data_IF_222484122040
#
_entry.id   IF_222484122040
#
_cell.length_a   1.000
_cell.length_b   1.000
_cell.length_c   1.000
_cell.angle_alpha   90.00
_cell.angle_beta   90.00
_cell.angle_gamma   90.00
#
_symmetry.space_group_name_H-M   'P 1'
#
loop_
_entity.id
_entity.type
_entity.pdbx_description
1 polymer ?
#
# COMPACT_ATOMS: atom_id res chain seq x y z
N UNK A 1 -7.89 -14.50 16.69
CA UNK A 1 -6.51 -13.39 16.48
C UNK A 1 -7.02 -13.11 15.39
N UNK A 2 -6.31 -11.85 15.31
CA UNK A 2 -6.45 -10.71 14.43
C UNK A 2 -4.76 -10.95 13.68
N UNK A 3 -4.75 -12.12 13.40
CA UNK A 3 -2.95 -11.89 12.26
C UNK A 3 -3.48 -11.13 10.83
N UNK A 4 -2.43 -10.51 10.41
CA UNK A 4 -2.22 -10.13 8.79
C UNK A 4 -3.38 -10.57 8.20
N UNK A 5 -3.96 -10.70 7.22
CA UNK A 5 -4.55 -11.47 5.92
C UNK A 5 -3.30 -11.97 4.93
N UNK A 6 -3.23 -12.83 4.33
CA UNK A 6 -2.65 -13.36 3.79
C UNK A 6 -2.47 -12.00 2.27
N UNK A 7 -1.78 -12.23 1.73
CA UNK A 7 -1.37 -11.39 0.47
C UNK A 7 -2.70 -11.51 -0.61
N UNK A 8 -3.32 -10.59 -0.97
CA UNK A 8 -3.95 -10.59 -1.94
C UNK A 8 -3.76 -11.56 -3.22
N UNK A 9 -4.67 -12.47 -3.81
CA UNK A 9 -4.08 -13.50 -4.50
C UNK A 9 -4.36 -12.65 -5.99
N UNK A 10 -3.68 -11.49 -6.65
CA UNK A 10 -4.20 -10.49 -7.55
C UNK A 10 -4.09 -11.46 -8.62
N UNK A 11 -3.31 -12.85 -9.36
CA UNK A 11 -2.96 -13.87 -9.99
C UNK A 11 -3.44 -15.18 -8.85
N UNK A 12 -4.25 -15.41 -8.96
CA UNK A 12 -5.24 -16.67 -8.38
C UNK A 12 -4.20 -18.12 -9.44
N UNK A 13 -3.06 -18.15 -8.83
CA UNK A 13 -2.06 -19.88 -9.44
C UNK A 13 -1.82 -19.81 -8.51
N UNK A 14 -2.01 -21.74 -8.83
CA UNK A 14 -1.34 -22.40 -7.74
C UNK A 14 -0.18 -23.25 -7.62
N UNK A 15 0.41 -22.97 -6.48
CA UNK A 15 1.75 -22.92 -6.10
C UNK A 15 2.44 -21.92 -5.64
N UNK A 16 1.65 -20.68 -5.87
CA UNK A 16 2.82 -19.38 -5.50
C UNK A 16 2.70 -19.28 -4.04
N UNK A 17 4.36 -19.03 -3.74
CA UNK A 17 4.29 -18.88 -2.62
C UNK A 17 4.09 -17.55 -1.80
N UNK A 18 2.90 -17.27 -0.67
CA UNK A 18 2.51 -16.37 -0.31
C UNK A 18 3.85 -15.41 0.51
N UNK A 19 3.89 -14.86 0.26
CA UNK A 19 5.35 -13.92 1.04
C UNK A 19 5.05 -13.30 2.54
N UNK A 20 5.40 -13.61 3.88
CA UNK A 20 4.88 -13.20 4.84
C UNK A 20 6.46 -12.89 5.59
N UNK A 21 6.85 -11.60 6.29
CA UNK A 21 7.83 -10.98 6.57
C UNK A 21 7.59 -11.83 8.44
N UNK A 22 9.11 -12.63 8.60
CA UNK A 22 9.18 -13.23 9.92
C UNK A 22 8.54 -14.54 9.76
N UNK A 23 8.06 -15.18 8.47
CA UNK A 23 6.98 -16.41 8.13
C UNK A 23 9.39 -17.36 7.57
N UNK A 24 9.12 -18.33 8.10
CA UNK A 24 10.00 -19.52 7.11
C UNK A 24 9.84 -19.26 5.66
N UNK A 25 10.69 -19.16 4.87
CA UNK A 25 10.77 -18.96 3.08
C UNK A 25 10.50 -21.05 2.75
N UNK A 26 9.62 -21.43 2.36
CA UNK A 26 9.71 -23.16 2.06
C UNK A 26 11.23 -23.52 1.12
N UNK A 27 11.78 -24.24 1.05
CA UNK A 27 12.79 -24.81 0.64
C UNK A 27 12.61 -24.70 -1.09
N UNK A 28 14.02 -23.52 -0.68
CA UNK A 28 13.97 -22.91 -2.89
C UNK A 28 15.17 -23.86 -3.29
N UNK A 29 15.49 -23.60 -4.03
CA UNK A 29 17.24 -24.21 -4.59
C UNK A 29 17.47 -22.91 -5.19
N UNK A 30 18.59 -22.46 -4.60
CA UNK A 30 19.36 -20.78 -5.13
C UNK A 30 19.99 -20.80 -6.00
N UNK A 31 19.94 -22.08 -7.01
CA UNK A 31 19.95 -22.20 -9.05
C UNK A 31 19.01 -22.05 -9.19
N UNK A 32 17.80 -21.94 -9.25
CA UNK A 32 16.60 -21.70 -9.64
C UNK A 32 16.29 -20.02 -9.69
N UNK A 33 15.63 -19.76 -10.74
CA UNK A 33 15.12 -18.30 -11.43
C UNK A 33 13.44 -18.54 -10.42
N UNK A 34 13.81 -17.46 -9.81
CA UNK A 34 12.48 -17.11 -8.66
C UNK A 34 12.06 -15.82 -8.91
N UNK A 35 10.80 -15.61 -8.99
CA UNK A 35 10.27 -14.27 -9.69
C UNK A 35 9.95 -13.64 -8.10
N UNK A 36 9.04 -12.53 -8.33
CA UNK A 36 8.81 -11.89 -7.13
C UNK A 36 7.73 -11.01 -7.05
N UNK A 37 6.30 -11.42 -7.30
CA UNK A 37 5.81 -10.52 -7.64
C UNK A 37 4.95 -9.16 -6.38
N UNK A 38 5.44 -8.06 -7.45
CA UNK A 38 5.34 -6.95 -6.58
C UNK A 38 6.76 -6.28 -6.58
N UNK A 39 6.82 -4.68 -6.70
CA UNK A 39 7.99 -3.91 -6.01
C UNK A 39 7.64 -2.86 -4.86
N UNK A 40 6.97 -3.65 -4.30
CA UNK A 40 6.38 -2.76 -2.79
C UNK A 40 7.67 -3.25 -2.07
N UNK A 41 7.73 -2.52 -0.91
CA UNK A 41 8.78 -2.74 0.56
C UNK A 41 8.63 -4.49 1.14
N UNK A 42 7.18 -4.91 1.43
CA UNK A 42 7.40 -6.27 0.89
C UNK A 42 8.14 -7.40 -0.05
N UNK A 43 8.00 -7.18 -1.58
CA UNK A 43 8.86 -6.87 -2.01
C UNK A 43 10.72 -7.26 -1.85
N UNK A 44 10.74 -5.98 -1.48
CA UNK A 44 12.37 -5.88 -0.88
C UNK A 44 12.85 -6.48 -0.25
N UNK A 45 11.91 -6.78 1.31
CA UNK A 45 12.27 -7.31 1.83
C UNK A 45 12.21 -9.32 1.24
N UNK A 46 11.44 -9.67 0.43
CA UNK A 46 11.67 -11.08 -0.01
C UNK A 46 13.08 -11.38 -0.92
N UNK A 47 13.21 -9.94 -1.88
CA UNK A 47 14.23 -9.84 -2.37
C UNK A 47 15.50 -10.12 -1.57
N UNK A 48 15.77 -9.26 -0.77
CA UNK A 48 16.59 -9.16 0.23
C UNK A 48 16.88 -10.46 1.18
N UNK A 49 16.13 -11.15 1.41
CA UNK A 49 15.55 -12.80 1.97
C UNK A 49 16.29 -13.84 1.25
N UNK A 50 15.91 -13.47 -0.27
CA UNK A 50 16.03 -14.53 -1.06
C UNK A 50 17.34 -14.27 -1.39
N UNK A 51 18.48 -13.45 -1.42
CA UNK A 51 20.10 -12.83 -1.48
C UNK A 51 20.74 -13.27 -0.44
N UNK A 52 20.19 -12.77 1.22
CA UNK A 52 21.09 -13.37 2.16
C UNK A 52 20.94 -14.43 2.52
N UNK A 53 19.64 -15.14 2.68
CA UNK A 53 19.44 -16.38 3.49
C UNK A 53 19.08 -17.60 2.75
N UNK A 54 18.82 -17.66 1.49
CA UNK A 54 18.36 -18.75 0.38
C UNK A 54 19.91 -18.88 -0.33
N UNK A 55 20.80 -18.08 -0.62
CA UNK A 55 21.65 -17.30 -1.42
C UNK A 55 21.25 -17.70 -3.40
N UNK A 56 19.81 -17.04 -3.74
CA UNK A 56 19.71 -16.90 -4.91
C UNK A 56 20.34 -15.81 -5.60
N UNK A 57 21.00 -16.38 -6.83
CA UNK A 57 21.50 -15.23 -7.98
C UNK A 57 20.51 -15.51 -9.07
N UNK A 58 19.18 -15.41 -9.07
CA UNK A 58 18.49 -15.38 -10.35
C UNK A 58 17.31 -14.83 -9.87
N UNK A 59 17.32 -13.72 -9.81
CA UNK A 59 15.90 -13.11 -8.93
C UNK A 59 15.14 -11.93 -9.84
N UNK A 60 13.84 -12.29 -10.18
CA UNK A 60 13.06 -11.17 -10.75
C UNK A 60 12.09 -10.62 -10.51
N UNK A 61 12.31 -9.64 -10.56
CA UNK A 61 10.99 -8.75 -9.25
C UNK A 61 10.14 -8.15 -10.88
N UNK A 62 8.51 -8.07 -10.17
CA UNK A 62 7.72 -8.79 -11.27
C UNK A 62 6.44 -7.67 -11.24
N UNK A 63 6.60 -6.51 -11.84
CA UNK A 63 4.99 -5.30 -11.28
C UNK A 63 4.23 -5.00 -12.52
N UNK A 64 3.19 -4.32 -12.34
CA UNK A 64 2.76 -3.31 -13.09
C UNK A 64 3.97 -2.12 -13.67
N UNK A 65 4.09 -1.81 -12.49
CA UNK A 65 5.15 -0.25 -12.99
C UNK A 65 6.43 -0.70 -13.00
N UNK A 66 6.98 -1.63 -12.63
CA UNK A 66 8.32 -1.91 -12.80
C UNK A 66 9.34 -1.20 -12.28
N UNK A 67 8.70 -0.10 -11.46
CA UNK A 67 9.42 0.32 -10.79
C UNK A 67 9.37 0.15 -8.88
N UNK A 68 10.53 0.49 -8.30
CA UNK A 68 10.68 0.14 -6.72
C UNK A 68 10.04 1.50 -6.09
N UNK A 69 10.52 1.20 -4.56
CA UNK A 69 9.99 2.44 -3.45
C UNK A 69 10.72 3.58 -3.83
N UNK A 70 10.66 5.02 -3.86
CA UNK A 70 11.26 6.08 -3.28
C UNK A 70 12.39 5.93 -2.48
N UNK A 71 13.54 5.89 -2.06
CA UNK A 71 14.97 5.79 -1.13
C UNK A 71 14.39 7.69 0.08
N UNK A 72 14.12 6.49 1.38
CA UNK A 72 14.05 7.34 2.19
C UNK A 72 15.26 7.87 2.71
N UNK A 73 15.38 9.45 3.48
CA UNK A 73 16.69 9.67 3.54
C UNK A 73 17.08 9.57 5.02
N UNK A 74 17.97 9.83 5.56
CA UNK A 74 18.48 9.26 6.54
C UNK A 74 17.41 10.36 7.82
N UNK A 75 17.30 11.35 7.45
CA UNK A 75 16.55 12.46 8.26
C UNK A 75 16.03 13.20 7.36
N UNK A 76 14.93 13.64 7.45
CA UNK A 76 13.67 13.92 6.79
C UNK A 76 13.40 14.92 7.76
N UNK A 77 13.22 16.30 6.60
CA UNK A 77 12.53 17.92 6.89
C UNK A 77 11.28 17.61 6.96
N UNK A 78 10.84 18.39 7.78
CA UNK A 78 9.03 18.38 7.64
C UNK A 78 8.60 19.39 6.77
N UNK A 79 7.62 19.36 6.02
CA UNK A 79 7.14 20.14 5.08
C UNK A 79 6.80 21.48 5.62
N UNK A 80 6.91 22.53 5.27
CA UNK A 80 6.47 23.54 6.01
C UNK A 80 4.76 24.10 6.49
N UNK A 81 4.39 24.55 7.06
CA UNK A 81 2.87 24.44 7.58
C UNK A 81 2.06 24.87 6.60
N UNK A 82 2.28 25.84 6.04
CA UNK A 82 1.68 25.86 4.66
C UNK A 82 1.06 25.21 3.15
N UNK A 83 1.92 24.58 3.30
CA UNK A 83 1.90 23.14 2.36
C UNK A 83 0.42 21.92 2.83
N UNK A 84 0.60 22.34 4.31
CA UNK A 84 -0.81 21.20 5.02
C UNK A 84 -2.04 22.30 4.95
N UNK A 85 -1.50 23.72 5.67
CA UNK A 85 -2.89 24.14 5.65
C UNK A 85 -3.81 24.68 4.21
N UNK A 86 -2.95 24.54 3.13
CA UNK A 86 -3.50 24.86 1.69
C UNK A 86 -4.52 23.21 1.34
N UNK A 87 -3.97 22.31 1.77
CA UNK A 87 -4.61 20.99 1.57
C UNK A 87 -5.72 20.53 2.68
N UNK A 88 -5.90 21.19 3.71
CA UNK A 88 -6.31 20.69 4.92
C UNK A 88 -7.52 21.81 4.52
N UNK A 89 -7.56 23.36 4.17
CA UNK A 89 -8.47 24.27 3.60
C UNK A 89 -9.71 23.90 2.58
N UNK A 90 -8.55 23.21 1.18
CA UNK A 90 -9.12 22.77 -0.24
C UNK A 90 -10.41 21.71 0.63
N UNK A 91 -9.73 20.23 1.62
CA UNK A 91 -10.66 19.58 1.86
C UNK A 91 -11.89 20.13 2.84
N UNK A 92 -11.54 20.73 3.65
CA UNK A 92 -12.41 22.00 4.78
C UNK A 92 -13.83 22.42 4.13
N UNK A 93 -13.55 23.00 2.92
CA UNK A 93 -14.33 23.90 2.08
C UNK A 93 -15.03 23.45 1.22
N UNK A 94 -14.90 22.04 0.89
CA UNK A 94 -15.63 21.20 0.36
C UNK A 94 -16.56 19.94 1.20
N UNK A 95 -17.31 20.07 0.47
CA UNK A 95 -18.12 18.92 1.14
C UNK A 95 -18.48 17.40 0.09
N UNK A 96 -17.90 17.74 -1.18
CA UNK A 96 -17.23 16.45 -1.99
C UNK A 96 -16.19 16.86 -2.88
N UNK A 97 -15.20 15.84 -2.52
CA UNK A 97 -14.31 15.36 -3.06
C UNK A 97 -14.22 14.57 -5.02
N UNK A 98 -13.93 15.25 -5.84
CA UNK A 98 -13.15 14.79 -6.95
C UNK A 98 -12.09 14.13 -6.53
N UNK A 99 -11.65 13.01 -7.25
CA UNK A 99 -10.16 11.98 -6.91
C UNK A 99 -8.80 12.86 -8.15
N UNK A 100 -9.21 13.19 -9.36
CA UNK A 100 -8.51 14.08 -10.29
C UNK A 100 -8.57 15.52 -9.61
N UNK A 101 -9.37 16.00 -9.22
CA UNK A 101 -9.06 17.48 -8.74
C UNK A 101 -8.34 17.45 -7.81
N UNK A 102 -8.83 16.21 -6.64
CA UNK A 102 -7.76 16.32 -5.06
C UNK A 102 -6.55 15.67 -6.02
N UNK A 103 -5.87 15.19 -6.69
CA UNK A 103 -4.48 14.96 -7.08
C UNK A 103 -3.94 15.88 -7.60
N UNK A 104 -4.55 16.77 -8.44
CA UNK A 104 -4.33 17.97 -8.99
C UNK A 104 -3.98 19.27 -7.85
N UNK A 105 -4.78 19.16 -6.81
CA UNK A 105 -4.50 19.83 -5.74
C UNK A 105 -3.32 19.65 -4.97
N UNK A 106 -3.33 18.49 -4.74
CA UNK A 106 -1.62 17.73 -4.25
C UNK A 106 -0.84 18.20 -5.19
N UNK A 107 -0.54 17.76 -6.25
CA UNK A 107 0.61 18.18 -7.10
C UNK A 107 0.52 19.55 -7.40
N UNK A 108 -0.22 20.46 -7.58
CA UNK A 108 -0.11 22.06 -7.36
C UNK A 108 1.04 22.36 -5.92
N UNK A 109 0.12 21.81 -4.68
CA UNK A 109 1.27 22.55 -4.00
C UNK A 109 2.64 21.73 -3.43
N UNK A 110 2.75 20.45 -3.80
CA UNK A 110 4.15 19.84 -4.60
C UNK A 110 4.78 20.74 -5.32
N UNK A 111 4.45 21.08 -6.04
CA UNK A 111 5.36 22.19 -7.17
C UNK A 111 5.34 23.27 -6.37
N UNK A 112 4.58 23.85 -5.67
CA UNK A 112 5.06 25.29 -4.78
C UNK A 112 6.08 24.89 -3.83
N UNK A 113 5.93 23.79 -3.24
CA UNK A 113 6.37 23.40 -1.59
C UNK A 113 7.99 22.66 -1.82
N UNK A 114 7.59 21.33 -2.66
CA UNK A 114 8.09 20.46 -2.90
C UNK A 114 9.49 20.33 -3.43
N UNK A 115 11.03 20.65 -3.41
CA UNK A 115 11.75 21.02 -4.81
C UNK A 115 12.24 19.39 -5.33
N UNK A 116 11.85 18.48 -4.84
CA UNK A 116 11.79 17.44 -5.93
C UNK A 116 10.84 17.10 -6.93
N UNK A 117 11.12 16.25 -7.65
CA UNK A 117 10.51 16.29 -8.75
C UNK A 117 8.77 15.08 -9.09
N UNK A 118 9.36 14.43 -8.11
CA UNK A 118 7.94 13.31 -7.55
C UNK A 118 6.72 14.10 -7.30
N UNK A 119 5.67 13.48 -8.34
CA UNK A 119 4.11 13.92 -7.96
C UNK A 119 3.42 12.29 -8.02
N UNK A 120 2.28 13.04 -7.69
CA UNK A 120 1.62 11.59 -7.55
C UNK A 120 0.88 11.14 -9.60
N UNK A 121 1.23 10.58 -9.94
CA UNK A 121 0.90 10.17 -10.87
C UNK A 121 0.24 8.63 -11.83
N UNK A 122 -0.05 8.43 -12.68
CA UNK A 122 -0.86 7.08 -12.97
C UNK A 122 0.49 6.50 -13.63
N UNK A 123 1.69 5.28 -12.52
CA UNK A 123 2.02 4.69 -12.67
C UNK A 123 1.68 3.08 -13.40
N UNK A 124 0.72 3.08 -13.76
CA UNK A 124 0.70 1.65 -14.65
C UNK A 124 0.48 2.34 -16.13
N UNK A 125 0.21 3.62 -16.50
CA UNK A 125 0.83 3.75 -17.59
C UNK A 125 2.16 3.70 -18.21
N UNK A 126 2.95 3.99 -16.79
CA UNK A 126 4.13 3.64 -17.28
C UNK A 126 5.38 2.74 -17.56
N UNK A 127 4.73 1.66 -17.40
CA UNK A 127 5.38 0.36 -17.08
C UNK A 127 6.28 -0.09 -18.00
N UNK A 128 6.48 0.35 -19.37
CA UNK A 128 7.17 -0.24 -19.99
C UNK A 128 8.61 0.66 -20.55
N UNK A 129 8.45 1.87 -20.19
CA UNK A 129 9.50 2.59 -20.42
C UNK A 129 10.24 3.27 -19.20
N UNK A 130 10.35 2.89 -18.67
CA UNK A 130 10.99 3.69 -17.27
C UNK A 130 12.24 2.41 -16.89
N UNK A 131 13.63 3.10 -17.01
CA UNK A 131 14.42 2.38 -16.09
C UNK A 131 14.36 2.48 -15.25
N UNK A 132 14.39 0.92 -14.70
CA UNK A 132 14.11 0.92 -12.94
C UNK A 132 15.24 1.36 -11.95
N UNK A 133 16.45 0.99 -12.89
CA UNK A 133 17.87 0.91 -12.19
C UNK A 133 18.18 2.68 -11.97
N UNK A 134 18.32 3.63 -13.21
CA UNK A 134 18.43 4.69 -13.23
C UNK A 134 17.50 5.67 -11.85
N UNK A 135 16.35 4.78 -12.32
CA UNK A 135 14.84 5.83 -11.30
C UNK A 135 15.53 5.79 -9.99
N UNK A 136 15.74 4.44 -9.56
CA UNK A 136 16.09 4.24 -8.35
C UNK A 136 17.40 4.53 -8.08
N UNK A 137 18.65 4.59 -8.52
CA UNK A 137 19.84 5.30 -8.56
C UNK A 137 19.64 6.94 -8.36
N UNK A 138 19.10 7.46 -9.09
CA UNK A 138 18.81 8.81 -8.85
C UNK A 138 17.85 9.30 -7.37
N UNK A 139 16.61 8.14 -7.15
CA UNK A 139 16.31 8.28 -5.76
C UNK A 139 17.31 8.18 -4.38
N UNK A 140 18.26 7.15 -4.82
CA UNK A 140 19.21 6.94 -3.73
C UNK A 140 19.74 7.83 -3.66
N UNK A 141 20.83 8.46 -4.68
CA UNK A 141 21.69 9.69 -4.65
C UNK A 141 20.79 11.21 -3.88
N UNK A 142 19.66 11.17 -4.21
CA UNK A 142 18.85 12.36 -4.09
C UNK A 142 18.89 12.24 -2.42
N UNK A 143 18.61 10.86 -1.78
CA UNK A 143 17.70 10.31 -0.43
C UNK A 143 19.62 10.77 0.09
N UNK A 144 20.54 10.49 -0.02
CA UNK A 144 22.19 10.72 0.21
C UNK A 144 22.48 12.27 0.70
N UNK A 145 21.94 12.82 0.00
CA UNK A 145 22.01 14.39 0.06
C UNK A 145 20.98 15.40 0.40
N UNK A 146 19.85 15.20 0.05
CA UNK A 146 18.77 15.82 0.13
C UNK A 146 17.77 15.43 1.77
N UNK A 147 17.36 16.55 2.48
CA UNK A 147 16.54 16.37 3.71
C UNK A 147 15.21 16.36 3.16
N UNK A 148 14.39 17.20 2.50
CA UNK A 148 13.73 17.04 1.63
C UNK A 148 12.71 16.09 1.09
N UNK A 149 11.94 15.47 1.41
CA UNK A 149 11.36 14.03 0.21
C UNK A 149 9.54 13.91 0.77
N UNK A 150 9.37 13.24 -0.71
CA UNK A 150 7.57 13.22 -0.62
C UNK A 150 7.33 12.79 -0.06
N UNK A 151 7.60 11.54 0.92
CA UNK A 151 7.58 10.84 1.48
C UNK A 151 6.82 11.71 3.28
N UNK A 152 7.80 12.78 3.52
CA UNK A 152 7.37 13.67 4.52
C UNK A 152 6.52 14.51 4.61
N UNK A 153 6.17 15.09 3.27
CA UNK A 153 4.76 16.18 2.79
C UNK A 153 3.40 14.87 2.87
N UNK A 154 3.63 13.42 2.37
CA UNK A 154 2.74 12.58 1.93
C UNK A 154 2.44 12.67 3.17
N UNK A 155 2.94 12.32 4.12
CA UNK A 155 2.42 12.29 5.69
C UNK A 155 1.90 13.15 6.54
N UNK A 156 2.48 14.28 5.98
CA UNK A 156 1.92 15.57 6.88
C UNK A 156 0.77 15.74 6.69
N UNK A 157 0.31 15.31 5.52
CA UNK A 157 -1.46 15.68 4.45
C UNK A 157 -2.22 14.43 4.95
N UNK A 158 -1.42 12.65 5.87
CA UNK A 158 -2.68 11.99 5.58
C UNK A 158 -3.58 12.43 6.22
N UNK A 159 -3.71 13.25 7.56
CA UNK A 159 -5.62 13.58 8.23
C UNK A 159 -6.37 14.01 6.84
N UNK A 160 -5.86 15.16 6.25
CA UNK A 160 -6.79 15.59 4.48
C UNK A 160 -7.10 14.48 3.85
N UNK A 161 -6.04 14.05 3.31
CA UNK A 161 -6.43 12.49 2.83
C UNK A 161 -7.20 11.59 3.24
N UNK A 162 -7.43 11.12 4.67
CA UNK A 162 -8.20 10.86 5.55
C UNK A 162 -10.25 11.11 5.06
N UNK A 163 -9.98 12.60 5.07
CA UNK A 163 -11.05 13.55 4.91
C UNK A 163 -11.42 13.58 3.80
N UNK A 164 -10.61 13.57 2.75
CA UNK A 164 -10.95 13.66 1.32
C UNK A 164 -11.48 12.35 1.56
N UNK A 165 -11.12 11.26 1.34
CA UNK A 165 -11.45 9.54 1.43
C UNK A 165 -13.12 9.52 1.44
N UNK A 166 -13.21 10.31 3.00
CA UNK A 166 -14.66 10.47 3.43
C UNK A 166 -15.68 10.88 2.41
N UNK A 167 -15.54 11.62 1.80
CA UNK A 167 -15.94 12.81 1.13
C UNK A 167 -15.50 12.40 -0.60
N UNK A 168 -15.33 11.74 -0.76
CA UNK A 168 -15.22 10.72 -2.47
C UNK A 168 -16.30 9.80 -2.28
N UNK A 169 -17.41 9.99 -2.89
CA UNK A 169 -17.90 9.17 -3.55
C UNK A 169 -17.59 8.03 -4.03
N UNK A 170 -18.09 6.42 -4.11
CA UNK A 170 -17.38 5.00 -4.53
C UNK A 170 -17.32 5.18 -5.84
N UNK A 171 -17.12 6.30 -7.23
CA UNK A 171 -16.59 6.44 -8.34
C UNK A 171 -15.23 6.69 -8.02
N UNK A 172 -15.20 7.83 -7.40
CA UNK A 172 -14.04 8.54 -6.49
C UNK A 172 -13.20 7.86 -6.14
N UNK A 173 -13.47 6.95 -5.33
CA UNK A 173 -12.46 6.25 -4.61
C UNK A 173 -12.19 4.98 -5.18
N UNK A 174 -12.89 4.33 -6.56
CA UNK A 174 -12.35 3.64 -7.54
C UNK A 174 -11.48 4.21 -8.65
N UNK A 175 -11.37 5.54 -9.16
CA UNK A 175 -10.41 6.21 -10.03
C UNK A 175 -9.38 6.40 -8.87
N UNK A 176 -9.18 6.93 -7.65
CA UNK A 176 -8.16 7.16 -6.74
C UNK A 176 -7.31 5.36 -6.31
N UNK A 177 -8.25 4.63 -6.32
CA UNK A 177 -7.82 3.51 -6.16
C UNK A 177 -7.10 2.98 -7.41
N UNK A 178 -7.73 2.80 -9.13
CA UNK A 178 -7.20 2.35 -9.97
C UNK A 178 -5.86 3.58 -10.09
N UNK A 179 -5.71 4.60 -10.37
CA UNK A 179 -4.95 5.45 -10.67
C UNK A 179 -4.20 5.90 -10.18
N UNK A 180 -4.07 6.27 -8.84
CA UNK A 180 -3.15 7.09 -8.02
C UNK A 180 -2.64 6.31 -6.80
N UNK A 181 -3.79 5.06 -6.37
CA UNK A 181 -3.24 4.75 -5.14
C UNK A 181 -1.48 3.71 -5.42
N UNK A 182 -0.89 3.18 -6.48
CA UNK A 182 0.31 3.10 -6.82
C UNK A 182 1.57 3.88 -6.58
N UNK A 183 1.10 5.53 -6.77
CA UNK A 183 2.19 6.21 -6.98
C UNK A 183 1.60 6.58 -5.63
N UNK A 184 0.75 6.80 -4.95
CA UNK A 184 0.31 7.52 -3.24
C UNK A 184 1.43 6.33 -2.53
N UNK A 185 1.67 4.93 -2.86
CA UNK A 185 2.43 3.83 -1.93
C UNK A 185 3.24 3.83 -2.23
N UNK A 186 4.13 4.28 -3.30
CA UNK A 186 5.52 4.05 -3.86
C UNK A 186 6.22 5.52 -2.77
N UNK A 187 5.83 6.54 -3.15
CA UNK A 187 6.08 7.83 -2.67
C UNK A 187 6.02 7.97 -1.11
N UNK A 188 4.83 7.54 -0.51
CA UNK A 188 4.17 7.70 1.30
C UNK A 188 5.46 6.38 1.64
N UNK A 189 5.23 5.05 1.16
CA UNK A 189 6.13 4.11 1.62
C UNK A 189 7.76 4.01 1.11
N UNK A 190 9.07 5.13 1.33
CA UNK A 190 10.02 4.92 0.88
C UNK A 190 10.85 4.15 1.93
N UNK A 191 11.41 3.20 0.84
CA UNK A 191 12.84 2.03 1.32
C UNK A 191 14.20 3.34 1.76
N UNK A 192 14.28 2.62 2.93
CA UNK A 192 15.43 2.89 3.88
C UNK A 192 16.64 2.57 2.73
N UNK A 193 17.77 3.54 2.92
CA UNK A 193 19.13 3.61 2.55
C UNK A 193 19.41 2.69 1.94
N UNK A 194 19.94 1.89 3.34
CA UNK A 194 20.60 0.50 3.48
C UNK A 194 19.82 -1.00 2.21
N UNK A 195 18.59 -0.73 2.45
CA UNK A 195 18.03 -1.64 1.62
C UNK A 195 17.87 -0.94 0.17
N UNK A 196 18.09 0.22 -0.03
CA UNK A 196 18.19 0.83 -1.16
C UNK A 196 19.62 0.14 -1.90
N UNK A 197 20.84 0.52 -1.13
CA UNK A 197 22.50 -0.43 -1.79
C UNK A 197 22.01 -1.51 -2.10
N UNK A 198 21.48 -2.48 -1.22
CA UNK A 198 21.21 -3.79 -1.33
C UNK A 198 20.61 -4.44 -2.94
N UNK A 199 19.47 -3.31 -2.93
CA UNK A 199 18.82 -3.57 -4.64
C UNK A 199 19.83 -3.31 -5.21
N UNK A 200 20.27 -2.25 -5.19
CA UNK A 200 21.16 -1.15 -6.50
C UNK A 200 22.31 -2.31 -6.22
N UNK A 201 23.14 -2.55 -5.48
CA UNK A 201 24.55 -3.95 -5.67
C UNK A 201 23.74 -5.13 -6.42
N UNK A 202 22.80 -5.61 -6.38
CA UNK A 202 21.91 -6.94 -6.91
C UNK A 202 21.49 -6.34 -8.29
N UNK A 203 21.15 -5.59 -8.48
CA UNK A 203 20.79 -5.18 -9.93
C UNK A 203 22.30 -4.94 -10.88
N UNK A 204 23.11 -4.15 -10.40
CA UNK A 204 24.37 -4.26 -11.08
C UNK A 204 25.09 -5.24 -11.49
N UNK A 205 25.09 -6.59 -10.24
CA UNK A 205 25.60 -7.47 -10.40
C UNK A 205 24.73 -9.04 -11.10
N UNK A 206 23.67 -8.34 -12.03
CA UNK A 206 22.79 -8.89 -12.51
C UNK A 206 21.85 -10.10 -11.63
N UNK A 207 22.14 -10.07 -10.36
CA UNK A 207 21.42 -10.69 -9.50
C UNK A 207 20.00 -10.76 -9.46
N UNK A 208 19.98 -9.63 -9.69
CA UNK A 208 18.00 -8.94 -9.55
C UNK A 208 18.30 -8.65 -11.38
N UNK A 209 16.99 -9.18 -11.25
CA UNK A 209 16.28 -8.20 -13.00
C UNK A 209 15.01 -7.46 -11.98
N UNK A 210 14.47 -6.53 -13.01
CA UNK A 210 12.96 -6.23 -12.84
C UNK A 210 12.42 -5.75 -14.09
N UNK A 211 11.10 -6.32 -14.25
CA UNK A 211 10.34 -5.93 -15.22
C UNK A 211 8.82 -5.38 -15.05
N UNK A 212 8.28 -4.18 -15.84
CA UNK A 212 7.80 -3.91 -15.97
C UNK A 212 6.18 -3.89 -16.52
N UNK A 213 4.98 -3.75 -16.39
CA UNK A 213 4.06 -4.34 -17.46
C UNK A 213 3.44 -5.51 -17.22
N UNK A 214 3.58 -6.10 -16.40
CA UNK A 214 2.96 -7.48 -16.13
C UNK A 214 1.40 -7.67 -16.44
N UNK A 215 1.09 -7.87 -17.65
CA UNK A 215 -0.25 -8.24 -18.10
C UNK A 215 -0.61 -9.65 -17.28
N UNK A 216 -0.14 -10.54 -17.54
CA UNK A 216 -0.54 -12.12 -17.20
C UNK A 216 0.52 -12.87 -16.45
N UNK A 217 0.40 -13.86 -15.70
CA UNK A 217 1.39 -14.59 -15.29
C UNK A 217 0.58 -16.40 -14.70
N UNK A 218 1.14 -16.97 -15.54
CA UNK A 218 0.51 -18.63 -16.04
C UNK A 218 1.00 -19.64 -15.33
N UNK A 219 0.61 -20.54 -15.01
CA UNK A 219 1.76 -21.83 -14.42
C UNK A 219 1.95 -22.79 -15.71
N UNK A 220 3.12 -22.66 -15.75
CA UNK A 220 4.36 -23.80 -17.24
C UNK A 220 4.59 -24.90 -16.82
N UNK A 221 4.37 -25.97 -16.70
CA UNK A 221 4.69 -27.38 -16.47
C UNK A 221 5.31 -27.01 -14.69
N UNK A 222 6.63 -26.85 -14.42
CA UNK A 222 6.90 -27.18 -12.90
C UNK A 222 6.87 -25.55 -12.68
N UNK A 223 6.93 -24.85 -13.39
CA UNK A 223 7.31 -23.43 -13.08
C UNK A 223 6.06 -22.39 -13.59
N UNK A 224 6.20 -21.08 -13.73
CA UNK A 224 5.77 -20.28 -14.21
C UNK A 224 6.18 -19.20 -15.25
N UNK A 225 5.22 -18.68 -16.40
CA UNK A 225 5.67 -17.94 -17.35
C UNK A 225 4.47 -16.31 -16.88
N UNK A 226 5.43 -15.45 -17.00
CA UNK A 226 4.76 -14.44 -16.96
C UNK A 226 5.12 -13.52 -18.20
N UNK A 227 4.07 -13.02 -18.37
CA UNK A 227 3.95 -11.99 -19.58
C UNK A 227 4.21 -10.31 -19.18
N UNK A 228 5.63 -9.91 -19.47
CA UNK A 228 5.61 -8.03 -19.51
C UNK A 228 5.67 -7.46 -20.60
N UNK A 229 4.42 -6.74 -21.07
CA UNK A 229 3.81 -6.39 -22.30
C UNK A 229 4.47 -7.61 -23.68
N UNK A 230 5.60 -7.30 -24.05
CA UNK A 230 6.16 -8.11 -25.08
C UNK A 230 7.24 -9.31 -25.13
N UNK A 231 7.52 -9.30 -23.77
CA UNK A 231 8.22 -9.73 -23.14
C UNK A 231 8.04 -10.90 -22.21
N UNK A 232 8.59 -12.18 -22.23
CA UNK A 232 8.32 -13.48 -21.79
C UNK A 232 9.39 -13.68 -20.37
N UNK A 233 8.80 -13.73 -19.19
CA UNK A 233 9.54 -14.32 -18.40
C UNK A 233 9.30 -15.45 -17.45
N UNK A 234 10.09 -16.50 -17.98
CA UNK A 234 10.17 -17.99 -16.76
C UNK A 234 10.95 -17.86 -15.27
N UNK A 235 10.14 -18.21 -14.86
CA UNK A 235 10.32 -19.06 -13.00
C UNK A 235 10.22 -19.96 -12.53
N UNK A 236 10.86 -20.58 -11.76
CA UNK A 236 10.75 -22.27 -11.18
C UNK A 236 9.95 -21.50 -10.44
N UNK A 237 10.32 -21.14 -9.13
CA UNK A 237 9.70 -20.37 -7.93
C UNK A 237 9.32 -18.99 -8.03
N UNK A 238 7.72 -18.78 -7.13
CA UNK A 238 7.27 -17.59 -7.44
C UNK A 238 6.74 -16.90 -6.03
N UNK A 239 7.28 -15.89 -6.14
CA UNK A 239 6.78 -15.27 -4.54
C UNK A 239 5.72 -14.07 -4.40
N UNK A 240 4.76 -14.09 -4.03
CA UNK A 240 3.61 -13.29 -4.64
C UNK A 240 3.73 -12.39 -2.97
N UNK A 241 4.45 -11.17 -3.17
CA UNK A 241 4.78 -9.93 -2.24
C UNK A 241 3.73 -8.49 -2.27
N UNK A 242 2.43 -8.84 -2.95
CA UNK A 242 1.40 -8.13 -3.30
C UNK A 242 1.22 -7.78 -1.59
N UNK A 243 0.34 -6.70 -1.41
CA UNK A 243 -0.36 -6.07 -0.14
C UNK A 243 -1.39 -7.07 0.06
N UNK A 244 -1.34 -7.32 1.36
CA UNK A 244 -2.77 -8.40 2.31
C UNK A 244 -4.13 -7.80 1.68
N UNK A 245 -4.58 -9.13 1.72
CA UNK A 245 -5.99 -8.80 1.17
C UNK A 245 -6.46 -8.22 2.13
N UNK A 246 -7.71 -7.12 1.85
CA UNK A 246 -8.27 -6.42 2.79
C UNK A 246 -9.92 -7.08 3.18
N UNK A 247 -10.07 -8.32 1.82
CA UNK A 247 -11.40 -8.29 2.37
C UNK A 247 -11.60 -9.46 3.58
N UNK A 248 -12.30 -9.91 4.11
CA UNK A 248 -13.34 -10.11 5.67
C UNK A 248 -12.26 -11.77 5.01
N UNK A 249 -11.49 -12.31 6.02
CA UNK A 249 -11.29 -13.35 6.15
C UNK A 249 -12.89 -14.48 6.72
N UNK A 250 -12.72 -15.85 5.86
CA UNK A 250 -13.95 -16.75 6.36
C UNK A 250 -13.31 -17.31 7.16
N UNK A 251 -13.76 -16.51 8.25
CA UNK A 251 -14.08 -17.46 9.59
C UNK A 251 -15.75 -17.57 9.56
N UNK A 252 -15.77 -19.14 10.55
CA UNK A 252 -16.75 -19.42 11.27
C UNK A 252 -17.73 -18.26 11.58
N UNK A 253 -16.97 -17.33 12.43
CA UNK A 253 -17.82 -16.09 12.57
C UNK A 253 -18.18 -15.25 12.05
N UNK A 254 -17.21 -14.61 11.02
CA UNK A 254 -17.56 -13.67 9.98
C UNK A 254 -18.68 -14.44 8.80
N UNK A 255 -18.29 -15.35 8.27
CA UNK A 255 -19.40 -15.99 7.73
C UNK A 255 -21.02 -15.84 8.20
N UNK A 256 -20.87 -16.02 9.68
CA UNK A 256 -22.20 -16.03 10.26
C UNK A 256 -22.83 -14.57 10.38
N UNK A 257 -21.61 -13.61 11.00
CA UNK A 257 -22.11 -12.34 10.73
C UNK A 257 -22.63 -11.66 9.25
N UNK A 258 -22.00 -11.85 8.06
CA UNK A 258 -22.41 -12.27 6.88
C UNK A 258 -23.51 -12.35 6.58
N UNK A 259 -23.91 -13.88 6.81
CA UNK A 259 -25.10 -14.81 6.36
C UNK A 259 -26.39 -13.96 6.74
N UNK A 260 -26.20 -13.68 8.11
CA UNK A 260 -27.15 -12.68 9.24
C UNK A 260 -27.33 -11.15 8.68
N UNK A 261 -26.52 -11.19 8.33
CA UNK A 261 -26.95 -9.30 7.51
C UNK A 261 -26.48 -8.22 8.63
N UNK A 262 -25.49 -8.70 9.60
CA UNK A 262 -25.29 -8.15 10.94
C UNK A 262 -23.85 -7.02 10.33
N UNK A 263 -23.61 -7.67 9.06
CA UNK A 263 -22.10 -6.86 8.62
C UNK A 263 -22.23 -6.84 7.38
N UNK A 264 -21.75 -5.40 6.11
CA UNK A 264 -22.02 -5.71 5.37
C UNK A 264 -20.54 -5.65 4.26
N UNK A 265 -20.07 -6.30 3.48
CA UNK A 265 -18.52 -6.23 3.12
C UNK A 265 -18.61 -4.46 2.01
N UNK A 266 -17.38 -3.88 2.44
CA UNK A 266 -17.43 -2.78 1.85
C UNK A 266 -16.31 -3.37 0.35
N UNK A 267 -16.63 -2.82 -0.65
CA UNK A 267 -15.71 -2.70 -2.19
C UNK A 267 -14.78 -2.84 -1.96
N UNK A 268 -13.59 -1.51 -1.44
CA UNK A 268 -12.73 -1.46 -0.85
C UNK A 268 -11.80 -2.04 0.11
N UNK A 269 -12.69 -3.10 0.77
CA UNK A 269 -11.95 -3.55 1.61
C UNK A 269 -12.72 -4.02 3.07
N UNK A 270 -12.49 -4.84 3.52
CA UNK A 270 -13.26 -4.82 5.54
C UNK A 270 -14.84 -5.11 5.11
N UNK A 271 -15.38 -4.32 5.78
CA UNK A 271 -16.80 -4.20 5.71
C UNK A 271 -17.43 -2.45 6.64
N UNK A 272 -18.01 -2.23 5.74
CA UNK A 272 -18.90 -0.83 5.94
C UNK A 272 -19.00 -0.30 7.75
N UNK A 273 -18.20 0.55 8.08
CA UNK A 273 -18.55 1.08 9.30
C UNK A 273 -18.81 2.89 9.01
N UNK A 274 -19.65 3.64 9.64
CA UNK A 274 -19.19 4.80 9.91
C UNK A 274 -17.91 5.54 10.41
N UNK A 275 -17.26 6.54 9.31
CA UNK A 275 -16.21 6.58 9.39
C UNK A 275 -15.79 7.54 10.58
N UNK A 276 -16.83 8.71 11.53
CA UNK A 276 -16.86 9.28 12.67
C UNK A 276 -16.77 8.56 13.82
N UNK A 277 -17.56 7.42 13.34
CA UNK A 277 -18.51 6.60 14.79
C UNK A 277 -17.76 5.73 15.13
N UNK A 278 -17.11 4.83 13.88
CA UNK A 278 -16.38 3.60 13.99
C UNK A 278 -17.62 2.26 13.82
N UNK A 279 -18.87 2.42 14.06
CA UNK A 279 -20.00 1.78 14.08
C UNK A 279 -20.26 0.85 12.38
N UNK A 280 -20.78 -0.41 12.71
CA UNK A 280 -20.83 -1.54 11.58
C UNK A 280 -22.45 -0.98 11.46
N UNK A 281 -22.32 -1.09 10.04
CA UNK A 281 -24.01 -1.35 9.85
C UNK A 281 -24.81 -2.35 9.02
N UNK A 282 -26.08 -3.00 9.85
CA UNK A 282 -26.16 -3.80 9.22
C UNK A 282 -26.78 -4.12 7.68
N UNK A 283 -27.41 -5.04 7.15
CA UNK A 283 -27.78 -4.70 6.11
C UNK A 283 -28.51 -3.89 5.27
N UNK A 284 -29.46 -3.20 6.39
CA UNK A 284 -30.76 -2.14 6.25
C UNK A 284 -29.86 -0.60 6.41
N UNK A 285 -28.88 -0.59 6.56
CA UNK A 285 -27.79 0.21 7.02
C UNK A 285 -28.41 0.95 8.26
N UNK A 286 -28.58 -0.04 9.33
CA UNK A 286 -28.87 0.86 11.07
C UNK A 286 -27.24 0.49 11.73
N UNK A 287 -26.60 1.49 12.33
CA UNK A 287 -25.64 1.05 13.13
C UNK A 287 -26.24 0.50 14.44
N UNK A 288 -25.11 -0.37 14.27
CA UNK A 288 -24.44 -1.56 15.76
C UNK A 288 -23.78 -1.24 16.21
N UNK A 289 -24.01 -1.67 18.18
CA UNK A 289 -23.09 -1.57 18.90
C UNK A 289 -22.25 -2.79 18.52
N UNK A 290 -21.57 -2.81 17.60
CA UNK A 290 -19.56 -3.43 16.96
C UNK A 290 -19.40 -2.40 16.25
N UNK A 291 -18.16 -2.34 16.28
CA UNK A 291 -17.26 -1.45 16.14
C UNK A 291 -16.16 -1.68 15.23
N UNK A 292 -15.72 -1.10 13.95
CA UNK A 292 -14.77 -1.88 12.96
C UNK A 292 -13.23 -0.88 13.06
N UNK A 293 -12.04 -1.30 12.98
CA UNK A 293 -10.93 -0.80 13.38
C UNK A 293 -9.95 -1.45 12.87
N UNK A 294 -8.88 -1.07 12.22
CA UNK A 294 -8.09 -1.49 11.49
C UNK A 294 -8.19 -1.87 10.47
N UNK A 295 -7.48 -2.82 9.93
CA UNK A 295 -8.37 -4.03 8.10
C UNK A 295 -9.29 -4.08 7.93
N UNK A 296 -10.33 -4.59 9.19
CA UNK A 296 -11.80 -4.48 8.44
C UNK A 296 -12.35 -2.88 8.86
N UNK A 297 -11.87 -1.90 8.77
CA UNK A 297 -12.07 -0.59 7.98
C UNK A 297 -12.21 -0.17 7.49
N UNK A 298 -10.67 -0.47 6.72
CA UNK A 298 -10.17 0.09 5.56
C UNK A 298 -11.07 0.41 4.25
N UNK A 299 -12.07 -0.18 4.05
CA UNK A 299 -13.08 0.55 2.94
C UNK A 299 -13.49 1.93 3.26
N UNK A 300 -13.76 1.95 4.38
CA UNK A 300 -14.42 3.46 4.48
C UNK A 300 -13.35 4.20 5.24
N UNK A 301 -12.30 3.84 5.67
CA UNK A 301 -11.30 4.57 6.11
C UNK A 301 -9.63 4.50 5.26
N UNK A 302 -9.35 5.23 4.32
CA UNK A 302 -8.04 4.98 3.04
C UNK A 302 -7.02 4.40 3.94
N UNK A 303 -6.49 4.84 5.22
CA UNK A 303 -5.38 4.30 5.77
C UNK A 303 -5.64 4.01 7.33
N UNK A 304 -5.63 2.90 7.65
CA UNK A 304 -6.37 2.16 8.66
C UNK A 304 -4.70 1.23 9.65
N UNK A 305 -3.78 1.13 8.84
CA UNK A 305 -2.43 -0.01 9.27
C UNK A 305 -1.63 0.79 9.91
N UNK A 306 -1.56 2.39 9.74
CA UNK A 306 -0.53 2.84 10.45
C UNK A 306 -1.11 3.23 12.22
N UNK A 307 0.24 3.41 12.51
CA UNK A 307 -0.08 3.65 14.79
C UNK A 307 -0.76 4.63 14.81
N UNK A 308 -0.72 5.57 13.98
CA UNK A 308 -1.20 7.17 14.13
C UNK A 308 -2.09 7.33 13.96
N UNK A 309 -2.85 6.24 12.88
CA UNK A 309 -4.53 5.89 12.15
C UNK A 309 -5.16 5.15 13.38
N UNK A 310 -4.95 4.18 14.07
CA UNK A 310 -5.20 3.49 14.80
C UNK A 310 -5.49 3.94 16.26
N UNK A 311 -4.39 4.87 16.60
CA UNK A 311 -4.13 5.82 17.93
C UNK A 311 -5.45 6.33 17.67
N UNK A 312 -5.56 7.60 16.80
CA UNK A 312 -6.73 8.57 16.08
C UNK A 312 -8.19 7.81 15.87
N UNK A 313 -8.12 6.35 15.67
CA UNK A 313 -9.85 5.84 15.31
C UNK A 313 -9.83 5.50 16.58
N UNK A 314 -9.04 4.75 17.82
CA UNK A 314 -9.65 4.52 18.82
C UNK A 314 -10.12 5.17 20.05
N UNK A 315 -9.65 6.96 19.56
CA UNK A 315 -10.17 7.71 20.41
C UNK A 315 -11.63 7.99 19.98
N UNK A 316 -11.81 7.74 18.99
CA UNK A 316 -13.37 7.59 18.45
C UNK A 316 -14.04 6.83 19.17
N UNK A 317 -13.66 6.05 19.28
CA UNK A 317 -14.80 5.10 20.66
C UNK A 317 -14.52 4.93 21.49
N UNK A 318 -13.58 6.12 22.14
CA UNK A 318 -13.69 6.12 23.77
C UNK A 318 -14.01 7.41 24.02
N UNK A 319 -14.22 8.40 23.28
CA UNK A 319 -14.97 9.74 22.99
C UNK A 319 -16.51 9.43 23.30
N UNK A 320 -16.54 9.10 22.18
CA UNK A 320 -18.55 8.67 21.94
C UNK A 320 -18.88 7.09 22.30
N UNK A 321 -18.76 6.80 23.21
CA UNK A 321 -19.15 5.48 23.75
C UNK A 321 -19.15 6.32 25.29
N UNK A 322 -20.72 6.18 25.76
CA UNK A 322 -21.46 6.10 26.82
C UNK A 322 -20.64 5.28 27.67
N UNK A 323 -20.20 4.16 27.95
CA UNK A 323 -19.86 3.37 28.34
C UNK A 323 -18.16 3.90 29.16
N UNK A 324 -17.45 4.16 28.43
CA UNK A 324 -15.76 4.81 28.68
C UNK A 324 -16.22 6.03 29.51
N UNK A 325 -17.72 6.90 28.82
CA UNK A 325 -17.47 8.91 29.80
C UNK A 325 -18.20 8.25 30.88
N UNK A 326 -19.17 7.14 31.24
CA UNK A 326 -19.95 7.20 32.92
C UNK A 326 -19.12 7.52 33.69
N UNK A 327 -17.83 6.99 33.54
CA UNK A 327 -16.63 7.33 35.30
C UNK A 327 -16.18 8.61 35.59
N UNK A 328 -16.24 9.42 34.15
CA UNK A 328 -16.00 10.57 34.78
C UNK A 328 -16.74 11.40 35.23
N UNK A 329 -18.31 11.09 35.67
CA UNK A 329 -18.96 11.79 36.72
C UNK A 329 -19.03 11.57 38.07
N UNK A 330 -18.45 10.66 38.45
CA UNK A 330 -18.41 10.56 39.75
C UNK A 330 -16.97 10.91 40.56
N UNK A 331 -16.04 11.51 40.16
CA UNK A 331 -14.86 11.89 41.21
C UNK A 331 -14.82 13.25 40.86
#
# INVERSE_FOLDING_TARGET
>A
MLGHNEPASLYPIDGVIAYQANRDLPAINPASAVGVIGCSLTAIDAIIELIERVGASNITALSRSGLFPSVQPALMRAPPPEFRQRLNRFVADNSYIDAHQWVQVINAALEEYYPGQERLTVLSAMGAARDCYHDLAESLDRARFAREHICSYLAAIHPAVCEAWVKMDEHNRQIFMRFYNSSWMRNRHAMPLKNAYKIITALESQRLRAFGGVVNIEKEGRGFKTLCHNTEVHSQYLLNCTTPSYQLKLSRLNKKMLQGGLVQENIFGGVKCNPFTLKVSDEKGNEQDLYSLGAPAKGDLFYTSAMESITRDISKIVFNNSIFNGNKAEA
#
